data_IF_699402233823
#
_entry.id   IF_699402233823
#
_cell.length_a   1.000
_cell.length_b   1.000
_cell.length_c   1.000
_cell.angle_alpha   90.00
_cell.angle_beta   90.00
_cell.angle_gamma   90.00
#
_symmetry.space_group_name_H-M   'P 1'
#
loop_
_entity.id
_entity.type
_entity.pdbx_description
1 polymer ?
#
# COMPACT_ATOMS: atom_id res chain seq x y z
N UNK A 1 -5.90 17.26 2.03
CA UNK A 1 -5.38 16.18 1.67
C UNK A 1 -4.93 14.87 1.99
N UNK A 2 -5.19 13.85 1.51
CA UNK A 2 -5.73 12.81 2.38
C UNK A 2 -4.01 11.72 3.00
N UNK A 3 -3.90 10.66 3.51
CA UNK A 3 -3.05 9.54 3.96
C UNK A 3 -3.32 8.54 3.41
N UNK A 4 -2.25 7.60 2.92
CA UNK A 4 -2.04 6.12 2.87
C UNK A 4 -1.57 5.63 3.57
N UNK A 5 -1.77 4.33 4.22
CA UNK A 5 -1.01 3.58 5.03
C UNK A 5 -0.78 1.90 4.58
N UNK A 6 -0.23 1.39 4.34
CA UNK A 6 0.76 0.05 4.09
C UNK A 6 0.57 -0.47 5.11
N UNK A 7 -0.15 -2.00 5.02
CA UNK A 7 0.36 -3.12 6.13
C UNK A 7 0.59 -4.31 5.71
N UNK A 8 1.19 -5.67 6.16
CA UNK A 8 1.42 -6.57 6.03
C UNK A 8 0.89 -7.43 7.35
N UNK A 9 -0.02 -8.18 7.03
CA UNK A 9 -0.55 -9.24 8.04
C UNK A 9 -0.98 -10.47 7.35
N UNK A 10 -0.93 -11.57 8.15
CA UNK A 10 -1.54 -13.10 7.68
C UNK A 10 -1.12 -13.55 6.32
N UNK A 11 0.41 -12.84 5.52
CA UNK A 11 0.31 -13.03 3.99
C UNK A 11 -0.24 -11.75 3.19
N UNK A 12 -1.50 -11.10 3.24
CA UNK A 12 -1.61 -10.06 2.84
C UNK A 12 -1.54 -8.81 2.86
N UNK A 13 -1.26 -8.18 2.01
CA UNK A 13 -0.97 -6.91 1.64
C UNK A 13 -2.15 -6.12 2.23
N UNK A 14 -2.30 -5.14 2.55
CA UNK A 14 -3.11 -4.25 2.60
C UNK A 14 -2.64 -2.74 2.69
N UNK A 15 -3.64 -2.09 1.53
CA UNK A 15 -3.38 -0.50 1.66
C UNK A 15 -4.39 0.03 1.72
N UNK A 16 -4.56 1.26 2.61
CA UNK A 16 -5.67 1.72 2.85
C UNK A 16 -5.50 3.45 2.56
N UNK A 17 -6.48 4.17 2.06
CA UNK A 17 -6.51 5.37 1.21
C UNK A 17 -7.07 6.22 1.99
N UNK A 18 -7.39 7.55 2.42
CA UNK A 18 -8.35 8.36 2.94
C UNK A 18 -8.15 9.90 2.38
N UNK A 19 -8.58 10.41 2.00
CA UNK A 19 -8.89 11.89 2.00
C UNK A 19 -9.87 12.69 2.70
N UNK A 20 -9.25 13.59 2.95
CA UNK A 20 -9.73 14.75 3.91
C UNK A 20 -10.74 15.69 2.44
N UNK A 21 -11.83 16.17 4.04
CA UNK A 21 -12.84 16.54 2.94
C UNK A 21 -13.14 17.22 1.87
N UNK A 22 -13.58 17.84 0.86
CA UNK A 22 -13.55 18.23 -0.43
C UNK A 22 -12.86 17.75 -1.78
N UNK A 23 -12.32 16.18 -1.15
CA UNK A 23 -12.31 15.44 -1.79
C UNK A 23 -12.83 14.52 -1.69
N UNK A 24 -12.64 13.64 -3.32
CA UNK A 24 -13.42 12.29 -3.42
C UNK A 24 -12.51 11.30 -4.20
N UNK A 25 -12.13 9.97 -4.07
CA UNK A 25 -11.60 9.02 -4.63
C UNK A 25 -12.31 8.78 -5.61
N UNK A 26 -11.63 8.40 -6.72
CA UNK A 26 -12.24 7.83 -7.19
C UNK A 26 -11.91 6.84 -8.54
N UNK A 27 -10.84 6.19 -8.45
CA UNK A 27 -9.83 4.88 -8.61
C UNK A 27 -8.66 4.90 -7.84
N UNK A 28 -8.13 3.99 -7.49
CA UNK A 28 -6.97 3.65 -6.86
C UNK A 28 -6.10 2.43 -7.46
N UNK A 29 -5.07 2.53 -7.60
CA UNK A 29 -4.26 1.63 -8.09
C UNK A 29 -3.00 1.27 -7.14
N UNK A 30 -2.35 0.12 -7.33
CA UNK A 30 -1.21 -0.78 -6.52
C UNK A 30 -0.64 -1.71 -7.45
N UNK A 31 0.66 -1.65 -7.18
CA UNK A 31 1.96 -2.46 -7.81
C UNK A 31 2.25 -3.15 -6.47
N UNK A 32 2.75 -4.17 -6.50
CA UNK A 32 3.34 -4.72 -5.56
C UNK A 32 5.12 -5.96 -6.25
N UNK A 33 5.95 -5.53 -6.33
CA UNK A 33 7.20 -6.00 -6.50
C UNK A 33 8.39 -6.74 -5.85
N UNK A 34 8.81 -7.26 -5.90
CA UNK A 34 10.47 -7.39 -5.63
C UNK A 34 11.57 -7.00 -6.57
N UNK A 35 11.54 -6.17 -7.37
CA UNK A 35 12.21 -5.39 -7.74
C UNK A 35 11.91 -4.02 -7.75
N UNK A 36 12.74 -2.92 -7.69
CA UNK A 36 12.43 -1.55 -8.12
C UNK A 36 11.43 -1.79 -9.88
N UNK A 37 10.70 -1.58 -9.17
CA UNK A 37 9.72 -0.87 -10.75
C UNK A 37 10.44 -0.17 -11.46
N UNK A 38 9.92 -0.65 -12.71
CA UNK A 38 10.20 0.44 -14.01
C UNK A 38 8.66 1.13 -14.61
N UNK A 39 8.00 0.19 -14.45
CA UNK A 39 6.67 0.59 -14.69
C UNK A 39 5.79 1.95 -14.43
N UNK A 40 5.98 3.18 -15.05
CA UNK A 40 5.62 4.72 -14.39
C UNK A 40 4.33 5.15 -14.95
N UNK A 41 3.01 3.75 -15.35
CA UNK A 41 2.25 4.40 -15.77
C UNK A 41 1.02 3.75 -14.64
N UNK A 42 0.03 4.43 -14.05
CA UNK A 42 -0.18 4.11 -12.95
C UNK A 42 -1.64 2.89 -13.18
N UNK A 43 -2.19 3.73 -14.51
CA UNK A 43 -3.35 3.11 -15.15
C UNK A 43 -3.21 1.62 -15.60
N UNK A 44 -1.84 1.00 -15.59
CA UNK A 44 -1.30 -0.41 -15.98
C UNK A 44 -0.94 -1.07 -14.51
N UNK A 45 -0.96 -0.85 -13.79
CA UNK A 45 -0.77 -1.22 -12.59
C UNK A 45 -1.92 -2.84 -12.31
N UNK A 46 -1.66 -3.89 -11.71
CA UNK A 46 -2.32 -4.80 -11.67
C UNK A 46 -3.59 -5.03 -10.83
N UNK A 47 -3.32 -5.00 -9.53
CA UNK A 47 -4.36 -4.44 -8.85
C UNK A 47 -4.81 -2.90 -8.27
N UNK A 48 -6.24 -2.70 -9.13
CA UNK A 48 -6.86 -1.75 -9.01
C UNK A 48 -8.25 -1.88 -8.28
N UNK A 49 -8.98 -0.40 -8.77
CA UNK A 49 -10.43 -0.39 -8.04
C UNK A 49 -11.15 -0.68 -9.16
N UNK A 50 -10.62 -0.50 -10.37
CA UNK A 50 -11.56 -0.60 -11.80
C UNK A 50 -10.84 -1.98 -12.60
N UNK A 51 -10.01 -2.74 -11.79
CA UNK A 51 -9.75 -4.11 -12.68
C UNK A 51 -9.92 -5.36 -12.34
N UNK A 52 -10.24 -6.09 -12.68
CA UNK A 52 -10.37 -7.75 -12.19
C UNK A 52 -11.90 -7.90 -11.52
N UNK A 53 -11.91 -9.48 -11.60
CA UNK A 53 -13.19 -10.01 -11.16
C UNK A 53 -12.92 -10.84 -9.78
N UNK A 54 -13.25 -10.70 -8.34
CA UNK A 54 -13.16 -9.53 -8.05
C UNK A 54 -12.37 -8.23 -8.51
N UNK A 55 -12.53 -7.03 -8.17
CA UNK A 55 -11.48 -6.33 -8.24
C UNK A 55 -10.35 -6.33 -6.64
N UNK A 56 -8.99 -6.19 -6.43
CA UNK A 56 -8.15 -6.04 -5.91
C UNK A 56 -8.33 -4.96 -4.76
N UNK A 57 -8.98 -4.03 -5.31
CA UNK A 57 -9.45 -2.77 -4.67
C UNK A 57 -10.71 -2.37 -4.52
N UNK A 58 -11.29 -1.55 -3.59
CA UNK A 58 -12.54 -1.18 -3.23
C UNK A 58 -12.51 0.21 -2.95
N UNK A 59 -13.16 0.57 -3.75
CA UNK A 59 -13.35 2.61 -3.29
C UNK A 59 -14.80 2.77 -2.74
N UNK A 60 -14.95 2.86 -0.91
CA UNK A 60 -16.23 2.72 -0.07
C UNK A 60 -17.51 3.76 -0.79
N UNK A 61 -18.47 3.35 -0.59
CA UNK A 61 -19.18 4.46 -1.01
C UNK A 61 -19.40 5.66 -0.51
N UNK A 62 -18.92 6.39 -0.09
CA UNK A 62 -18.83 7.78 0.24
C UNK A 62 -18.17 8.54 -0.34
N UNK A 63 -16.62 7.70 -0.91
CA UNK A 63 -15.46 8.02 -2.14
C UNK A 63 -14.84 8.73 -0.99
N UNK A 64 -14.87 8.60 -0.13
CA UNK A 64 -13.49 8.85 1.57
C UNK A 64 -12.30 8.20 1.61
N UNK A 65 -12.54 7.08 1.24
CA UNK A 65 -11.63 5.72 2.16
C UNK A 65 -11.41 5.12 0.27
N UNK A 66 -10.70 4.09 0.81
CA UNK A 66 -10.29 2.98 -0.54
C UNK A 66 -9.30 2.20 0.07
N UNK A 67 -9.96 0.74 -0.08
CA UNK A 67 -8.78 -0.36 0.33
C UNK A 67 -8.57 -1.47 -0.75
N UNK A 68 -7.09 -1.64 -0.76
CA UNK A 68 -6.37 -2.93 -1.26
C UNK A 68 -5.75 -3.89 -0.54
N UNK A 69 -6.53 -5.15 -0.89
CA UNK A 69 -6.39 -6.41 -0.41
C UNK A 69 -5.34 -7.51 -1.06
N UNK A 70 -4.24 -7.47 -0.97
CA UNK A 70 -3.85 -8.25 -2.21
C UNK A 70 -2.68 -9.57 -1.01
N UNK A 71 -2.93 -10.84 -1.74
CA UNK A 71 -2.94 -11.84 -1.19
C UNK A 71 -1.01 -11.43 -1.89
N UNK A 72 -0.49 -11.89 -0.80
CA UNK A 72 1.43 -12.04 -1.05
C UNK A 72 1.26 -13.48 -0.96
N UNK A 73 1.97 -14.50 -1.88
CA UNK A 73 2.55 -15.66 -1.96
C UNK A 73 3.94 -16.05 -1.48
N UNK A 74 3.75 -16.75 -0.46
CA UNK A 74 5.25 -17.04 0.31
C UNK A 74 6.47 -16.76 -0.47
N UNK A 75 6.54 -16.77 -1.94
CA UNK A 75 7.74 -16.32 -2.02
C UNK A 75 8.12 -14.91 -1.79
N UNK A 76 6.92 -14.18 -1.57
CA UNK A 76 7.68 -12.76 -1.60
C UNK A 76 7.49 -12.57 0.20
N UNK A 77 7.55 -13.72 0.95
CA UNK A 77 7.47 -13.20 2.49
C UNK A 77 8.40 -13.32 2.81
N UNK A 78 9.84 -13.47 2.80
CA UNK A 78 10.95 -13.88 2.78
C UNK A 78 11.76 -12.81 3.90
N UNK A 79 12.19 -13.41 4.64
CA UNK A 79 13.15 -12.40 5.49
C UNK A 79 14.54 -12.08 4.81
N UNK A 80 14.91 -10.45 5.31
CA UNK A 80 15.66 -9.69 4.35
C UNK A 80 15.50 -9.57 2.55
N UNK A 81 13.95 -9.64 2.81
CA UNK A 81 13.37 -9.17 1.32
C UNK A 81 13.17 -7.86 1.40
N UNK A 82 13.34 -7.13 -0.03
CA UNK A 82 12.15 -5.80 -0.08
C UNK A 82 11.49 -6.16 -1.18
N UNK A 83 10.06 -5.42 -0.41
CA UNK A 83 8.75 -5.14 -1.04
C UNK A 83 8.95 -4.09 -1.90
N UNK A 84 8.89 -3.74 -2.76
CA UNK A 84 8.20 -2.54 -3.55
C UNK A 84 7.00 -1.97 -3.79
N UNK A 85 6.32 -1.69 -2.96
CA UNK A 85 5.32 -1.02 -2.88
C UNK A 85 5.22 0.58 -3.57
N UNK A 86 3.71 0.42 -5.12
CA UNK A 86 3.91 1.53 -5.64
C UNK A 86 2.03 1.84 -5.16
N UNK A 87 1.65 3.16 -5.37
CA UNK A 87 0.00 2.80 -4.52
C UNK A 87 -0.24 4.16 -5.39
N UNK A 88 -1.70 4.72 -5.60
CA UNK A 88 -1.56 5.72 -6.73
C UNK A 88 -3.04 5.97 -6.76
N UNK A 89 -3.34 7.15 -6.41
CA UNK A 89 -4.70 7.37 -6.53
C UNK A 89 -5.39 8.75 -7.70
N UNK A 90 -6.05 8.47 -8.22
CA UNK A 90 -7.08 9.09 -9.09
C UNK A 90 -8.26 10.21 -7.62
N UNK A 91 -8.04 11.44 -7.64
CA UNK A 91 -9.32 11.77 -6.80
C UNK A 91 -9.70 13.34 -6.98
N UNK A 92 -10.69 13.61 -6.73
CA UNK A 92 -11.14 14.72 -7.61
C UNK A 92 -11.80 15.85 -6.41
N UNK A 93 -11.08 16.78 -6.42
CA UNK A 93 -12.00 17.90 -6.24
C UNK A 93 -12.89 18.98 -6.47
N UNK A 94 -13.84 19.68 -5.93
CA UNK A 94 -14.79 20.82 -6.65
C UNK A 94 -13.93 21.94 -6.85
N UNK A 95 -12.99 22.48 -5.79
CA UNK A 95 -11.98 23.74 -5.98
C UNK A 95 -11.01 23.55 -7.00
N UNK A 96 -10.47 22.53 -7.30
CA UNK A 96 -8.98 22.17 -8.09
C UNK A 96 -8.93 20.95 -8.68
N UNK A 97 -10.32 20.56 -9.38
CA UNK A 97 -10.43 19.80 -10.62
C UNK A 97 -9.35 18.41 -9.72
N UNK A 98 -9.84 17.04 -11.13
CA UNK A 98 -9.11 15.88 -11.13
C UNK A 98 -7.40 16.21 -10.33
N UNK A 99 -6.88 15.09 -9.18
CA UNK A 99 -5.15 15.24 -9.31
C UNK A 99 -5.22 13.69 -9.36
N UNK A 100 -3.90 13.25 -9.92
CA UNK A 100 -3.59 12.51 -10.01
C UNK A 100 -2.29 11.80 -9.24
N UNK A 101 -2.29 11.53 -7.81
CA UNK A 101 -0.82 11.32 -7.17
C UNK A 101 -1.30 11.28 -5.08
N UNK A 102 -0.58 10.13 -4.86
CA UNK A 102 -0.97 10.16 -3.10
C UNK A 102 -0.18 9.87 -2.40
N UNK A 103 -0.10 10.63 -1.57
CA UNK A 103 0.51 10.25 -0.36
C UNK A 103 1.99 11.16 0.23
N UNK A 104 2.90 10.88 1.49
CA UNK A 104 4.20 11.60 1.71
C UNK A 104 4.72 10.57 0.82
N UNK A 105 6.03 10.57 0.36
CA UNK A 105 7.04 9.97 -0.59
C UNK A 105 7.75 10.40 -1.59
N UNK A 106 9.19 9.48 -1.63
CA UNK A 106 9.64 10.23 -3.11
C UNK A 106 8.28 10.11 -4.46
N UNK A 107 8.40 10.62 -5.15
CA UNK A 107 7.28 10.43 -6.48
C UNK A 107 8.91 9.49 -7.01
N UNK A 108 8.09 8.37 -7.92
CA UNK A 108 8.36 7.53 -8.54
C UNK A 108 9.32 7.89 -9.90
N UNK A 109 8.74 8.75 -10.31
CA UNK A 109 9.09 9.86 -11.52
C UNK A 109 9.62 11.16 -11.21
N UNK A 110 9.99 12.44 -12.18
CA UNK A 110 10.24 13.53 -12.12
C UNK A 110 9.08 14.20 -12.62
N UNK A 111 7.85 13.60 -12.68
CA UNK A 111 6.51 14.60 -13.04
C UNK A 111 5.73 14.80 -11.95
N UNK A 112 5.22 15.81 -12.01
CA UNK A 112 5.22 16.11 -10.05
C UNK A 112 3.51 15.31 -9.64
N UNK A 113 2.87 15.39 -10.62
CA UNK A 113 1.59 14.03 -10.16
C UNK A 113 2.04 12.37 -10.54
N UNK A 114 3.57 12.05 -9.35
CA UNK A 114 3.83 10.89 -9.37
C UNK A 114 3.42 9.80 -8.36
N UNK A 115 2.88 8.33 -8.68
CA UNK A 115 3.52 7.61 -7.99
C UNK A 115 4.00 7.80 -6.83
N UNK A 116 3.62 7.20 -5.80
CA UNK A 116 4.36 7.43 -4.39
C UNK A 116 5.19 5.79 -4.33
N UNK A 117 6.24 5.84 -3.76
CA UNK A 117 7.09 4.32 -3.83
C UNK A 117 6.99 4.43 -2.29
N UNK A 118 7.15 2.70 -1.46
CA UNK A 118 7.30 2.30 -0.08
C UNK A 118 8.32 1.18 -0.61
N UNK A 119 9.63 1.14 0.28
CA UNK A 119 10.17 0.23 0.14
C UNK A 119 10.05 -0.02 1.76
N UNK A 120 9.46 -1.61 1.69
CA UNK A 120 9.84 -2.33 2.94
C UNK A 120 10.32 -3.86 2.71
N UNK A 121 11.30 -3.55 3.74
CA UNK A 121 12.84 -4.60 4.68
C UNK A 121 11.93 -5.35 5.30
N UNK A 122 11.26 -6.65 5.08
CA UNK A 122 10.43 -7.47 5.88
C UNK A 122 12.30 -7.92 6.88
N UNK A 123 11.66 -7.74 8.13
CA UNK A 123 12.86 -8.38 9.26
C UNK A 123 12.29 -9.27 10.00
N UNK A 124 12.59 -10.32 9.55
CA UNK A 124 12.02 -11.43 10.51
C UNK A 124 12.95 -11.58 12.05
N UNK A 125 11.74 -10.74 12.88
CA UNK A 125 12.84 -11.24 14.03
C UNK A 125 11.99 -12.74 15.02
N UNK A 126 12.73 -13.58 14.82
CA UNK A 126 11.76 -14.96 15.92
C UNK A 126 13.17 -14.31 17.44
N UNK A 127 11.97 -14.31 18.05
CA UNK A 127 12.32 -13.58 19.82
C UNK A 127 13.03 -15.39 19.66
N UNK A 128 14.30 -15.53 20.44
CA UNK A 128 15.21 -16.88 20.74
C UNK A 128 14.68 -16.70 22.00
N UNK A 129 13.23 -17.52 22.41
CA UNK A 129 13.39 -17.73 24.14
C UNK A 129 14.03 -18.95 24.29
N UNK A 130 15.17 -18.73 25.35
CA UNK A 130 15.85 -19.77 25.81
C UNK A 130 15.35 -20.00 26.93
N UNK A 131 14.09 -20.97 27.12
CA UNK A 131 13.53 -21.77 28.19
C UNK A 131 13.04 -23.15 28.27
N UNK A 132 13.25 -23.63 29.52
CA UNK A 132 13.48 -25.36 29.78
C UNK A 132 12.07 -25.44 30.24
N UNK A 133 10.62 -26.24 29.26
CA UNK A 133 9.93 -27.00 29.60
C UNK A 133 9.06 -26.32 30.53
N UNK A 134 7.52 -26.47 30.03
CA UNK A 134 6.64 -26.94 29.02
C UNK A 134 5.77 -26.40 28.18
N UNK A 135 6.44 -26.40 26.64
CA UNK A 135 5.61 -25.59 25.22
C UNK A 135 5.48 -24.49 25.57
N UNK A 136 5.76 -23.99 24.76
CA UNK A 136 5.56 -22.41 24.23
C UNK A 136 5.48 -21.77 22.34
N UNK A 137 4.42 -21.16 22.27
CA UNK A 137 4.54 -21.22 20.77
C UNK A 137 5.04 -19.90 20.28
N UNK A 138 5.61 -19.97 18.77
CA UNK A 138 6.21 -18.89 18.42
C UNK A 138 5.62 -17.82 18.30
N UNK A 139 4.99 -16.67 18.35
CA UNK A 139 4.63 -15.72 17.40
C UNK A 139 5.27 -14.56 16.50
N UNK A 140 5.44 -14.14 15.29
CA UNK A 140 6.61 -13.70 14.82
C UNK A 140 5.37 -12.39 14.87
N UNK A 141 5.67 -10.94 15.07
CA UNK A 141 5.09 -9.70 14.73
C UNK A 141 5.17 -9.08 13.85
N UNK A 142 4.63 -8.18 13.13
CA UNK A 142 4.53 -7.20 11.79
C UNK A 142 4.58 -6.04 11.98
N UNK A 143 5.14 -4.90 10.92
CA UNK A 143 5.31 -3.64 11.10
C UNK A 143 4.34 -2.78 10.23
N UNK A 144 3.32 -2.02 10.52
CA UNK A 144 2.20 -1.37 9.71
C UNK A 144 2.88 0.50 9.93
N UNK A 145 3.31 0.93 8.76
CA UNK A 145 3.48 2.12 8.20
C UNK A 145 2.57 2.73 7.98
N UNK A 146 2.20 4.18 8.20
CA UNK A 146 1.38 5.17 8.32
C UNK A 146 1.67 6.04 7.86
N UNK A 147 1.74 6.91 6.89
CA UNK A 147 2.28 8.33 6.72
C UNK A 147 0.91 9.20 5.97
N UNK A 148 0.40 10.12 7.23
CA UNK A 148 -0.18 11.51 6.95
C UNK A 148 0.20 12.17 5.51
N UNK A 149 -0.20 13.13 4.82
CA UNK A 149 0.87 14.01 4.26
C UNK A 149 -0.18 15.65 4.90
N UNK A 150 0.66 15.54 5.57
CA UNK A 150 0.18 17.44 6.26
C UNK A 150 1.46 18.24 5.71
N UNK A 151 -0.11 19.33 4.60
CA UNK A 151 0.58 20.41 4.48
C UNK A 151 -0.17 21.40 4.96
#
# INVERSE_FOLDING_TARGET
MGGTCVGISDGTLTINYTVNSGWAINKVHALVSTTVPTLAIPGQFPHASDKGTPPACTVAGNNLTATCTIPLPSSLRGCDRTLYIVTHADVTSTTVGGQTAWGAGKCYDTKGNCAKYWSFKEQCACPLEIDFFPITYTVCSKALLCNSAAC
#
